data_IF_286147707151
#
_entry.id   IF_286147707151
#
_cell.length_a   1.000
_cell.length_b   1.000
_cell.length_c   1.000
_cell.angle_alpha   90.00
_cell.angle_beta   90.00
_cell.angle_gamma   90.00
#
_symmetry.space_group_name_H-M   'P 1'
#
loop_
_entity.id
_entity.type
_entity.pdbx_description
1 polymer ?
#
# COMPACT_ATOMS: atom_id res chain seq x y z
N UNK A 1 5.79 -6.70 -0.99
CA UNK A 1 6.59 -5.52 -0.05
C UNK A 1 5.70 -4.62 0.28
N UNK A 2 5.46 -3.70 1.43
CA UNK A 2 4.90 -2.72 2.10
C UNK A 2 5.48 -1.82 1.92
N UNK A 3 4.53 -0.24 1.36
CA UNK A 3 4.77 0.85 1.81
C UNK A 3 5.29 1.66 2.19
N UNK A 4 6.57 1.88 2.86
CA UNK A 4 7.29 2.82 4.39
C UNK A 4 6.30 4.17 4.13
N UNK A 5 5.75 4.44 4.81
CA UNK A 5 5.25 6.23 4.44
C UNK A 5 5.56 6.64 5.91
N UNK A 6 6.49 7.97 5.37
CA UNK A 6 7.24 8.73 7.07
C UNK A 6 6.07 10.25 6.94
N UNK A 7 5.53 10.43 7.69
CA UNK A 7 4.44 11.07 8.13
C UNK A 7 5.53 12.70 9.17
N UNK A 8 5.93 13.45 8.37
CA UNK A 8 5.90 14.76 9.38
C UNK A 8 4.11 15.30 9.22
N UNK A 9 3.60 15.51 10.46
CA UNK A 9 2.43 16.19 10.31
C UNK A 9 2.39 17.59 10.18
N UNK A 10 1.59 18.46 9.35
CA UNK A 10 1.38 19.60 9.14
C UNK A 10 0.49 19.98 10.32
N UNK A 11 1.09 21.03 11.15
CA UNK A 11 0.24 21.58 11.64
C UNK A 11 -1.11 22.22 10.84
N UNK A 12 -2.24 22.06 10.47
CA UNK A 12 -3.48 22.57 9.37
C UNK A 12 -4.46 21.87 10.16
N UNK A 13 -5.26 23.28 10.37
CA UNK A 13 -7.38 23.84 10.76
C UNK A 13 -7.56 22.89 10.35
N UNK A 14 -7.23 22.04 9.36
CA UNK A 14 -8.53 20.97 8.73
C UNK A 14 -8.50 19.97 9.39
N UNK A 15 -7.37 19.13 9.93
CA UNK A 15 -7.44 17.73 10.50
C UNK A 15 -7.99 18.07 11.79
N UNK A 16 -7.55 19.34 12.94
CA UNK A 16 -8.52 19.40 13.86
C UNK A 16 -9.88 19.83 14.12
N UNK A 17 -11.10 20.12 12.99
CA UNK A 17 -12.10 20.38 12.10
C UNK A 17 -12.65 18.46 12.31
N UNK A 18 -11.70 17.70 11.45
CA UNK A 18 -11.69 16.14 11.13
C UNK A 18 -12.23 15.51 12.43
N UNK A 19 -11.11 15.70 13.19
CA UNK A 19 -11.36 15.25 14.79
C UNK A 19 -12.38 15.65 15.57
N UNK A 20 -12.47 16.80 15.36
CA UNK A 20 -13.47 17.33 16.30
C UNK A 20 -15.15 17.04 15.97
N UNK A 21 -15.16 16.90 14.64
CA UNK A 21 -16.41 16.61 14.28
C UNK A 21 -17.24 15.09 14.55
N UNK A 22 -15.87 14.51 14.10
CA UNK A 22 -15.96 12.45 14.54
C UNK A 22 -16.19 12.50 16.12
N UNK A 23 -15.84 13.40 17.33
CA UNK A 23 -15.85 13.19 18.44
C UNK A 23 -17.38 13.70 18.87
N UNK A 24 -17.41 14.42 18.23
CA UNK A 24 -19.23 15.05 18.59
C UNK A 24 -19.94 14.13 18.15
N UNK A 25 -20.16 13.72 16.84
CA UNK A 25 -20.73 12.67 16.45
C UNK A 25 -21.08 11.34 16.66
N UNK A 26 -19.70 10.72 17.54
CA UNK A 26 -19.51 10.03 18.51
C UNK A 26 -20.11 10.12 19.88
N UNK A 27 -20.07 11.09 20.36
CA UNK A 27 -20.68 11.01 21.64
C UNK A 27 -21.93 11.31 21.49
N UNK A 28 -22.78 11.99 20.13
CA UNK A 28 -24.11 12.07 20.01
C UNK A 28 -24.71 10.48 19.95
N UNK A 29 -23.62 9.91 19.01
CA UNK A 29 -24.48 8.47 19.15
C UNK A 29 -24.56 7.50 19.72
N UNK A 30 -23.16 7.73 20.89
CA UNK A 30 -23.17 7.24 22.66
C UNK A 30 -24.14 7.64 23.11
N UNK A 31 -24.56 8.51 23.55
CA UNK A 31 -26.29 9.23 24.23
C UNK A 31 -26.97 8.69 23.65
N UNK A 32 -26.92 8.76 22.22
CA UNK A 32 -28.37 7.86 21.42
C UNK A 32 -28.70 6.07 21.61
N UNK A 33 -27.96 6.22 22.45
CA UNK A 33 -27.37 4.63 21.85
C UNK A 33 -27.21 3.52 21.58
N UNK A 34 -26.15 4.40 20.29
CA UNK A 34 -26.30 3.88 18.78
C UNK A 34 -24.66 3.73 19.36
N UNK A 35 -24.30 2.52 19.83
CA UNK A 35 -22.68 2.06 20.40
C UNK A 35 -22.15 1.46 19.09
N UNK A 36 -21.93 0.92 18.24
CA UNK A 36 -21.65 0.57 17.11
C UNK A 36 -21.04 1.60 16.27
N UNK A 37 -22.00 3.01 15.82
CA UNK A 37 -21.89 3.91 15.16
C UNK A 37 -20.38 4.50 16.49
N UNK A 38 -21.26 4.90 17.34
CA UNK A 38 -20.28 5.81 18.38
C UNK A 38 -18.82 5.25 18.57
N UNK A 39 -18.59 4.21 18.57
CA UNK A 39 -17.02 3.25 18.73
C UNK A 39 -16.61 3.44 17.18
N UNK A 40 -16.84 3.63 16.26
CA UNK A 40 -16.61 4.08 14.79
C UNK A 40 -16.01 5.60 14.35
N UNK A 41 -16.77 6.73 15.26
CA UNK A 41 -16.61 7.58 15.15
C UNK A 41 -15.88 8.38 16.47
N UNK A 42 -15.40 7.50 17.92
CA UNK A 42 -14.63 7.60 18.77
C UNK A 42 -13.08 7.05 18.85
N UNK A 43 -13.24 6.39 17.44
CA UNK A 43 -12.24 5.41 17.00
C UNK A 43 -11.14 6.29 16.30
N UNK A 44 -12.00 7.55 15.14
CA UNK A 44 -11.36 8.24 14.65
C UNK A 44 -10.96 9.30 14.87
N UNK A 45 -11.50 10.46 16.48
CA UNK A 45 -10.96 11.15 16.90
C UNK A 45 -10.48 10.83 17.84
N UNK A 46 -9.65 9.58 18.61
CA UNK A 46 -9.10 9.25 19.57
C UNK A 46 -7.99 9.29 19.59
N UNK A 47 -7.18 9.81 18.26
CA UNK A 47 -5.79 9.87 17.64
C UNK A 47 -5.49 11.14 18.37
N UNK A 48 -6.33 12.58 18.47
CA UNK A 48 -6.14 13.37 18.66
C UNK A 48 -6.71 13.94 20.05
N UNK A 49 -7.07 13.66 20.42
CA UNK A 49 -8.53 13.58 21.75
C UNK A 49 -8.66 12.91 22.31
N UNK A 50 -8.15 13.41 24.15
CA UNK A 50 -8.00 12.38 25.07
C UNK A 50 -9.44 11.98 25.89
N UNK A 51 -9.82 12.97 25.69
CA UNK A 51 -11.33 12.66 25.55
C UNK A 51 -12.56 11.53 24.72
N UNK A 52 -11.59 11.24 23.98
CA UNK A 52 -12.33 10.26 22.71
C UNK A 52 -11.71 9.12 23.36
N UNK A 53 -10.43 9.50 23.41
CA UNK A 53 -9.71 7.33 23.99
C UNK A 53 -10.24 7.07 25.86
N UNK A 54 -10.80 8.01 26.33
CA UNK A 54 -11.63 8.12 27.35
C UNK A 54 -12.85 7.50 26.99
N UNK A 55 -13.31 7.71 26.05
CA UNK A 55 -14.92 7.04 25.66
C UNK A 55 -14.80 6.10 25.71
N UNK A 56 -13.77 5.80 24.34
CA UNK A 56 -13.72 4.38 23.51
C UNK A 56 -12.74 3.46 24.58
N UNK A 57 -12.19 3.83 25.61
CA UNK A 57 -11.61 2.89 26.62
C UNK A 57 -12.71 2.28 27.63
N UNK A 58 -14.12 3.44 28.27
CA UNK A 58 -15.16 3.19 28.74
C UNK A 58 -16.02 1.95 27.89
N UNK A 59 -16.19 1.90 26.44
CA UNK A 59 -16.61 0.85 25.41
C UNK A 59 -16.24 -0.21 25.35
N UNK A 60 -14.46 -0.39 25.41
CA UNK A 60 -13.66 -1.94 25.90
C UNK A 60 -14.04 -2.35 27.08
N UNK A 61 -13.90 -1.50 28.17
CA UNK A 61 -14.12 -1.93 29.45
C UNK A 61 -15.79 -2.79 29.85
N UNK A 62 -16.59 -1.71 29.11
CA UNK A 62 -18.17 -2.28 29.42
C UNK A 62 -18.22 -3.42 28.14
N UNK A 63 -17.85 -3.88 27.06
CA UNK A 63 -18.46 -4.22 25.53
C UNK A 63 -19.63 -3.31 25.30
N UNK A 64 -19.54 -2.14 25.13
CA UNK A 64 -20.68 -1.44 24.68
C UNK A 64 -20.21 -0.84 23.16
N UNK A 65 -20.94 -1.57 22.32
CA UNK A 65 -20.62 -1.41 20.50
C UNK A 65 -19.34 -1.98 20.40
N UNK A 66 -19.23 -2.52 21.40
CA UNK A 66 -17.60 -3.46 20.85
C UNK A 66 -17.39 -4.64 21.72
N UNK A 67 -16.52 -5.44 21.32
CA UNK A 67 -16.34 -6.78 22.33
C UNK A 67 -15.48 -6.34 23.45
N UNK A 68 -16.05 -6.37 24.98
CA UNK A 68 -15.01 -6.27 25.78
C UNK A 68 -13.61 -6.59 25.99
N UNK A 69 -13.16 -5.54 25.88
CA UNK A 69 -11.67 -5.85 26.17
C UNK A 69 -10.51 -4.84 27.11
N UNK A 70 -10.40 -5.67 27.98
CA UNK A 70 -9.67 -4.75 29.52
C UNK A 70 -8.25 -4.30 29.01
N UNK A 71 -7.76 -4.98 28.45
CA UNK A 71 -6.14 -5.02 27.92
C UNK A 71 -6.02 -3.78 27.21
N UNK A 72 -6.99 -3.21 26.01
CA UNK A 72 -7.12 -2.46 25.43
C UNK A 72 -7.96 -0.92 26.09
N UNK A 73 -8.48 -1.06 26.96
CA UNK A 73 -9.42 0.00 28.24
C UNK A 73 -8.05 0.32 28.51
N UNK A 74 -7.21 -0.67 28.95
CA UNK A 74 -6.40 -0.02 29.80
C UNK A 74 -5.19 0.93 29.13
N UNK A 75 -4.83 0.54 27.88
CA UNK A 75 -3.72 0.92 26.87
C UNK A 75 -4.60 2.71 26.52
N UNK A 76 -5.87 2.74 26.37
CA UNK A 76 -6.12 3.70 25.78
C UNK A 76 -6.49 4.64 27.06
N UNK A 77 -6.65 4.42 28.53
CA UNK A 77 -5.94 5.41 29.85
C UNK A 77 -5.12 5.06 29.74
N UNK A 78 -3.97 4.92 29.74
CA UNK A 78 -2.39 4.93 30.26
C UNK A 78 -2.34 6.10 28.78
N UNK A 79 -2.45 6.19 27.70
CA UNK A 79 -2.31 7.10 26.65
C UNK A 79 -3.08 8.34 26.39
N UNK A 80 -3.64 8.54 27.50
CA UNK A 80 -4.09 10.11 27.89
C UNK A 80 -3.03 10.58 28.37
N UNK A 81 -2.78 12.46 28.39
CA UNK A 81 -2.22 13.28 28.66
C UNK A 81 -1.93 13.07 30.50
N UNK A 82 -0.89 13.13 30.62
CA UNK A 82 -0.92 13.32 32.90
C UNK A 82 -2.06 14.00 33.28
N UNK A 83 -2.01 15.05 32.85
CA UNK A 83 -3.07 16.39 32.91
C UNK A 83 -4.40 15.80 32.91
N UNK A 84 -5.10 15.12 31.53
CA UNK A 84 -6.54 14.48 31.51
C UNK A 84 -6.65 13.83 32.52
N UNK A 85 -5.40 12.73 32.71
CA UNK A 85 -5.88 11.52 33.97
C UNK A 85 -5.32 12.37 35.06
N UNK A 86 -5.12 13.05 35.45
CA UNK A 86 -5.13 13.42 36.59
C UNK A 86 -7.38 13.98 37.03
N UNK A 87 -7.69 14.93 35.85
CA UNK A 87 -8.46 15.77 35.83
C UNK A 87 -10.09 14.97 35.94
N UNK A 88 -9.70 13.52 35.13
CA UNK A 88 -10.93 12.31 34.94
C UNK A 88 -10.27 11.06 36.05
N UNK A 89 -9.19 11.08 36.89
CA UNK A 89 -9.05 9.92 37.74
C UNK A 89 -8.95 8.69 37.14
N UNK A 90 -8.15 8.90 36.40
CA UNK A 90 -7.70 7.84 35.46
C UNK A 90 -7.52 6.78 36.41
N UNK A 91 -5.98 7.65 36.83
CA UNK A 91 -5.50 6.27 37.96
C UNK A 91 -6.38 5.05 38.60
N UNK A 92 -7.51 5.64 39.24
CA UNK A 92 -8.33 4.54 39.88
C UNK A 92 -9.06 3.87 38.62
N UNK A 93 -9.59 4.17 37.71
CA UNK A 93 -9.80 3.10 36.67
C UNK A 93 -8.81 2.48 36.07
N UNK A 94 -7.57 2.66 35.82
CA UNK A 94 -6.46 1.75 35.20
C UNK A 94 -5.68 0.75 36.69
N UNK A 95 -6.45 1.28 37.87
CA UNK A 95 -5.96 -0.03 39.09
C UNK A 95 -7.10 -0.72 39.16
N UNK A 96 -8.39 -0.24 39.21
CA UNK A 96 -9.46 -1.54 39.36
C UNK A 96 -9.09 -2.29 37.65
N UNK A 97 -8.61 -2.36 37.03
CA UNK A 97 -8.75 -2.61 35.63
C UNK A 97 -7.74 -3.97 35.98
N UNK A 98 -6.66 -3.34 36.07
CA UNK A 98 -5.41 -4.41 36.60
C UNK A 98 -5.75 -5.06 37.58
N UNK A 99 -6.48 -4.98 38.81
CA UNK A 99 -6.88 -5.80 39.65
C UNK A 99 -7.80 -7.06 38.91
N UNK A 100 -8.57 -6.41 38.28
CA UNK A 100 -9.51 -7.30 37.68
C UNK A 100 -8.20 -8.63 36.80
N UNK A 101 -7.60 -8.00 35.71
CA UNK A 101 -6.74 -9.14 35.07
C UNK A 101 -5.69 -9.80 36.03
N UNK A 102 -5.29 -9.41 37.50
CA UNK A 102 -4.80 -9.97 38.60
C UNK A 102 -5.48 -11.14 39.11
N UNK A 103 -6.77 -10.89 39.25
CA UNK A 103 -7.45 -11.63 40.04
C UNK A 103 -8.14 -12.87 39.09
N UNK A 104 -8.47 -12.38 38.16
CA UNK A 104 -8.18 -13.69 37.50
C UNK A 104 -7.26 -14.13 35.95
N UNK A 105 -6.40 -13.90 36.40
CA UNK A 105 -5.03 -14.25 36.10
C UNK A 105 -4.96 -14.27 34.47
N UNK A 106 -5.92 -13.05 33.70
CA UNK A 106 -6.06 -12.80 32.51
C UNK A 106 -4.55 -12.61 31.60
N UNK A 107 -4.54 -13.09 30.64
CA UNK A 107 -3.38 -13.12 29.62
C UNK A 107 -4.03 -12.25 28.45
N UNK A 108 -2.96 -10.84 28.41
CA UNK A 108 -3.18 -10.12 26.70
C UNK A 108 -2.37 -11.58 25.98
N UNK A 109 -3.71 -11.74 25.09
CA UNK A 109 -3.94 -12.42 23.30
C UNK A 109 -2.82 -11.48 22.66
N UNK A 110 -1.94 -12.10 22.25
CA UNK A 110 -0.92 -11.67 21.70
C UNK A 110 -0.67 -10.57 20.69
N UNK A 111 0.08 -9.94 20.24
CA UNK A 111 0.57 -8.81 20.03
C UNK A 111 -0.22 -8.34 18.12
N UNK A 112 -1.77 -9.26 18.06
CA UNK A 112 -2.21 -9.05 17.05
C UNK A 112 -3.52 -8.80 17.57
N UNK A 113 -4.29 -8.10 16.59
CA UNK A 113 -5.69 -7.09 16.60
C UNK A 113 -6.31 -7.28 15.22
N UNK A 114 -7.66 -7.89 15.25
CA UNK A 114 -8.41 -7.64 14.02
C UNK A 114 -9.70 -6.56 14.27
N UNK A 115 -9.62 -5.70 12.95
CA UNK A 115 -11.19 -5.05 13.48
C UNK A 115 -11.46 -5.05 11.96
N UNK A 116 -13.25 -4.71 12.03
CA UNK A 116 -13.72 -4.87 10.72
C UNK A 116 -14.27 -3.74 10.54
N UNK A 117 -14.40 -2.83 9.24
CA UNK A 117 -14.40 -1.57 8.83
C UNK A 117 -15.14 -1.69 7.87
N UNK A 118 -16.17 -1.13 7.83
CA UNK A 118 -17.36 -1.50 6.91
C UNK A 118 -17.48 -0.80 5.16
N UNK A 119 -16.00 -0.21 5.45
CA UNK A 119 -15.86 0.46 3.86
C UNK A 119 -14.23 -0.32 4.03
N UNK A 120 -13.09 -0.40 4.63
CA UNK A 120 -12.02 -1.25 4.63
C UNK A 120 -12.28 -2.78 4.36
N UNK A 121 -12.71 -2.71 4.92
CA UNK A 121 -13.25 -4.37 5.17
C UNK A 121 -12.65 -5.03 6.25
N UNK A 122 -12.10 -5.75 6.59
CA UNK A 122 -10.72 -6.74 7.36
C UNK A 122 -9.64 -6.44 7.72
N UNK A 123 -9.43 -5.69 8.95
CA UNK A 123 -7.78 -5.37 9.22
C UNK A 123 -7.03 -6.24 10.11
N UNK A 124 -6.38 -6.62 9.81
CA UNK A 124 -4.85 -7.38 10.61
C UNK A 124 -4.15 -5.95 11.51
N UNK A 125 -4.06 -6.13 12.83
CA UNK A 125 -2.92 -4.96 12.93
C UNK A 125 -2.23 -5.81 14.05
N UNK A 126 -0.58 -5.65 13.83
CA UNK A 126 0.45 -6.23 14.72
C UNK A 126 1.25 -5.14 14.55
N UNK A 127 1.61 -5.45 16.22
CA UNK A 127 2.35 -4.18 16.82
C UNK A 127 3.93 -4.70 17.11
N UNK A 128 4.90 -3.82 16.48
CA UNK A 128 5.68 -3.86 16.91
C UNK A 128 6.81 -2.81 17.60
N UNK A 129 7.87 -3.21 18.54
CA UNK A 129 8.45 -2.47 19.37
C UNK A 129 9.83 -1.64 18.13
N UNK A 130 9.97 -2.44 17.37
CA UNK A 130 11.26 -1.76 16.61
C UNK A 130 10.70 -0.87 15.70
N UNK A 131 9.56 -0.57 15.08
CA UNK A 131 9.07 0.37 14.33
C UNK A 131 8.26 1.97 14.87
N UNK A 132 8.76 2.68 14.70
CA UNK A 132 8.50 4.47 14.73
C UNK A 132 7.48 4.76 13.25
N UNK A 133 6.77 4.12 12.78
CA UNK A 133 5.98 4.35 11.72
C UNK A 133 5.17 2.67 11.05
N UNK A 134 4.26 3.01 10.72
CA UNK A 134 3.23 2.16 10.50
C UNK A 134 3.46 1.93 8.63
N UNK A 135 3.58 0.74 8.54
CA UNK A 135 3.04 -0.36 7.52
C UNK A 135 2.12 -0.66 7.28
N UNK A 136 1.61 -0.26 6.04
CA UNK A 136 -0.02 -0.55 5.55
C UNK A 136 0.29 -2.00 3.99
N UNK A 137 0.17 -2.91 4.37
CA UNK A 137 0.19 -3.82 3.03
C UNK A 137 -1.70 -4.51 3.33
N UNK A 138 -2.20 -4.35 1.99
CA UNK A 138 -3.21 -5.33 1.06
C UNK A 138 -2.77 -6.68 0.85
N UNK A 139 -3.37 -7.30 2.13
CA UNK A 139 -3.17 -8.96 1.96
C UNK A 139 -4.75 -9.68 1.51
N UNK A 140 -4.29 -10.36 0.76
CA UNK A 140 -5.66 -11.67 0.31
C UNK A 140 -7.06 -11.76 1.48
N UNK A 141 -6.70 -11.98 2.55
CA UNK A 141 -8.21 -11.83 3.17
C UNK A 141 -8.35 -10.64 3.83
N UNK A 142 -7.22 -9.68 4.66
CA UNK A 142 -7.08 -8.89 5.22
C UNK A 142 -6.12 -7.37 4.77
N UNK A 143 -6.35 -6.45 5.49
CA UNK A 143 -5.40 -5.60 5.38
C UNK A 143 -4.55 -5.60 6.67
N UNK A 144 -3.48 -5.23 6.40
CA UNK A 144 -1.96 -5.79 7.56
C UNK A 144 -1.67 -4.52 7.70
N UNK A 145 -1.67 -3.96 8.89
CA UNK A 145 -1.25 -3.08 9.39
C UNK A 145 0.03 -3.05 10.47
N UNK A 146 1.24 -3.09 10.72
CA UNK A 146 2.25 -3.56 11.09
C UNK A 146 2.67 -1.98 11.94
N UNK A 147 2.50 -1.76 13.56
CA UNK A 147 2.43 -0.21 13.49
C UNK A 147 3.43 -0.68 14.85
N UNK A 148 3.66 0.75 15.76
CA UNK A 148 4.88 0.74 17.01
C UNK A 148 3.43 1.77 17.79
N UNK A 149 2.44 2.12 17.16
CA UNK A 149 1.61 2.79 18.15
C UNK A 149 0.72 1.38 18.84
N UNK A 150 0.74 1.87 20.33
CA UNK A 150 -0.15 1.45 21.01
C UNK A 150 -1.63 1.08 21.41
N UNK A 151 -2.32 1.66 20.22
CA UNK A 151 -3.96 1.82 19.79
C UNK A 151 -3.83 1.38 17.89
N UNK A 152 -5.03 0.90 18.40
CA UNK A 152 -5.77 0.01 16.80
C UNK A 152 -6.17 1.09 16.21
N UNK A 153 -6.96 1.93 16.83
CA UNK A 153 -7.46 2.93 16.11
C UNK A 153 -7.12 3.57 15.23
N UNK A 154 -5.50 4.06 15.43
CA UNK A 154 -4.74 4.89 14.26
C UNK A 154 -4.36 4.14 13.20
N UNK A 155 -4.46 2.39 13.35
CA UNK A 155 -4.05 2.30 11.78
C UNK A 155 -5.23 2.51 11.15
N UNK A 156 -6.41 2.98 11.42
CA UNK A 156 -7.45 3.07 9.90
C UNK A 156 -7.23 4.29 9.24
N UNK A 157 -6.53 5.50 10.20
CA UNK A 157 -6.28 6.90 9.48
C UNK A 157 -4.92 6.41 9.01
N UNK A 158 -4.07 5.71 9.19
CA UNK A 158 -2.65 5.25 8.66
C UNK A 158 -3.07 3.98 7.10
N UNK A 159 -4.20 3.58 6.95
CA UNK A 159 -4.71 3.06 6.03
C UNK A 159 -5.09 4.02 5.04
N UNK A 160 -5.75 5.09 5.51
CA UNK A 160 -6.68 6.02 4.68
C UNK A 160 -5.18 7.19 4.14
N UNK A 161 -4.68 7.09 5.07
CA UNK A 161 -3.33 8.17 4.31
C UNK A 161 -2.43 7.06 3.48
N UNK A 162 -2.60 5.87 3.46
CA UNK A 162 -1.94 5.17 2.58
C UNK A 162 -2.19 4.94 1.29
N UNK A 163 -4.06 4.67 1.28
CA UNK A 163 -4.68 5.19 0.27
C UNK A 163 -4.62 6.45 -0.53
N UNK A 164 -4.90 7.36 0.34
CA UNK A 164 -4.68 9.18 -0.56
C UNK A 164 -3.19 9.19 -1.10
N UNK A 165 -2.37 8.64 -0.77
CA UNK A 165 -1.05 8.87 -1.39
C UNK A 165 -0.65 7.22 -2.80
N UNK A 166 -1.71 6.77 -2.95
CA UNK A 166 -1.87 5.80 -4.30
C UNK A 166 -2.37 6.88 -5.64
N UNK A 167 -1.55 7.07 -6.63
CA UNK A 167 -1.53 7.66 -8.44
C UNK A 167 -2.84 7.44 -8.57
N UNK A 168 -3.54 6.18 -8.19
CA UNK A 168 -4.80 6.19 -9.06
C UNK A 168 -6.13 7.01 -8.29
N UNK A 169 -5.72 7.10 -7.20
CA UNK A 169 -6.64 8.24 -6.17
C UNK A 169 -6.90 9.63 -6.69
N UNK A 170 -5.73 9.90 -7.16
CA UNK A 170 -5.07 10.92 -7.71
C UNK A 170 -6.06 11.75 -8.76
N UNK A 171 -6.24 10.94 -9.98
CA UNK A 171 -6.15 11.24 -11.38
C UNK A 171 -8.54 11.36 -11.41
N UNK A 172 -8.61 12.54 -10.98
CA UNK A 172 -10.40 12.95 -11.03
C UNK A 172 -10.84 12.13 -12.10
N UNK A 173 -10.37 12.14 -13.25
CA UNK A 173 -10.84 11.22 -14.47
C UNK A 173 -10.84 10.08 -14.37
N UNK A 174 -9.99 9.14 -13.69
CA UNK A 174 -9.93 7.80 -13.94
C UNK A 174 -9.97 7.07 -12.72
N UNK A 175 -10.82 7.06 -11.42
CA UNK A 175 -11.17 6.04 -10.23
C UNK A 175 -11.33 4.43 -10.91
N UNK A 176 -10.24 4.42 -11.10
CA UNK A 176 -10.19 2.63 -11.81
C UNK A 176 -11.26 2.28 -10.67
N UNK A 177 -12.85 2.10 -11.22
CA UNK A 177 -13.42 1.57 -10.81
C UNK A 177 -13.52 -0.05 -10.73
N UNK A 178 -12.39 -0.94 -10.14
CA UNK A 178 -12.16 -2.25 -10.26
C UNK A 178 -13.99 -3.19 -9.92
N UNK A 179 -14.68 -3.21 -10.89
CA UNK A 179 -15.14 -4.50 -10.72
C UNK A 179 -15.06 -5.77 -11.35
N UNK A 180 -16.16 -6.52 -11.89
CA UNK A 180 -16.20 -8.05 -12.09
C UNK A 180 -16.52 -7.16 -13.92
N UNK A 181 -16.10 -6.12 -14.16
CA UNK A 181 -15.79 -5.91 -15.99
C UNK A 181 -14.87 -5.51 -15.73
N UNK A 182 -13.21 -5.06 -14.70
CA UNK A 182 -12.24 -4.16 -14.84
C UNK A 182 -11.66 -5.30 -15.96
N UNK A 183 -10.72 -4.35 -17.23
CA UNK A 183 -10.24 -4.93 -18.06
C UNK A 183 -8.85 -4.09 -18.62
N UNK A 184 -7.65 -4.06 -18.73
CA UNK A 184 -6.72 -3.75 -19.12
C UNK A 184 -6.31 -4.41 -20.39
N UNK A 185 -5.68 -3.58 -21.63
CA UNK A 185 -5.37 -4.09 -22.72
C UNK A 185 -3.89 -3.67 -22.93
N UNK A 186 -2.71 -4.45 -22.65
CA UNK A 186 -1.55 -3.64 -22.76
C UNK A 186 -0.71 -4.32 -24.05
N UNK A 187 0.01 -3.73 -24.71
CA UNK A 187 1.38 -4.10 -25.78
C UNK A 187 0.88 -5.77 -26.05
N UNK A 188 2.02 -6.49 -24.70
CA UNK A 188 2.06 -7.58 -24.45
C UNK A 188 1.37 -8.58 -24.07
N UNK A 189 0.07 -8.09 -23.29
CA UNK A 189 -0.83 -9.38 -22.32
C UNK A 189 -2.36 -8.31 -21.51
N UNK A 190 -3.00 -8.65 -21.23
CA UNK A 190 -4.14 -8.42 -21.26
C UNK A 190 -4.48 -8.58 -19.51
N UNK A 191 -4.86 -7.83 -19.07
CA UNK A 191 -5.88 -8.58 -17.73
C UNK A 191 -7.34 -7.97 -17.58
N UNK A 192 -8.17 -9.25 -17.14
CA UNK A 192 -8.95 -9.47 -17.12
C UNK A 192 -9.39 -9.63 -15.61
N UNK A 193 -10.88 -9.73 -15.17
CA UNK A 193 -11.32 -10.16 -13.97
C UNK A 193 -12.57 -11.03 -14.15
N UNK A 194 -12.54 -12.18 -13.36
CA UNK A 194 -13.48 -13.75 -13.16
C UNK A 194 -13.65 -13.83 -12.00
N UNK A 195 -15.24 -13.95 -12.13
CA UNK A 195 -15.90 -14.67 -10.10
C UNK A 195 -15.06 -16.45 -10.88
N UNK A 196 -14.79 -16.94 -9.29
CA UNK A 196 -14.74 -18.11 -9.70
C UNK A 196 -15.79 -18.95 -8.57
N UNK A 197 -15.53 -20.24 -8.42
CA UNK A 197 -16.79 -20.66 -8.08
C UNK A 197 -16.11 -21.40 -6.27
N UNK A 198 -14.74 -20.66 -6.10
CA UNK A 198 -14.20 -21.30 -5.05
C UNK A 198 -13.93 -19.47 -3.81
N UNK A 199 -14.11 -19.97 -2.48
CA UNK A 199 -13.43 -18.84 -2.01
C UNK A 199 -11.77 -18.41 -1.89
N UNK A 200 -11.26 -18.87 -3.20
CA UNK A 200 -10.24 -18.93 -3.16
C UNK A 200 -9.29 -18.06 -4.70
N UNK A 201 -8.57 -16.96 -4.28
CA UNK A 201 -7.68 -16.17 -5.19
C UNK A 201 -7.08 -17.39 -6.31
N UNK A 202 -7.30 -17.13 -7.77
CA UNK A 202 -6.38 -17.20 -8.56
C UNK A 202 -6.12 -17.05 -9.48
N UNK A 203 -5.19 -17.47 -10.68
CA UNK A 203 -5.56 -16.84 -12.10
C UNK A 203 -5.01 -17.79 -13.09
N UNK A 204 -5.82 -17.66 -14.34
CA UNK A 204 -5.83 -17.87 -15.40
C UNK A 204 -4.79 -17.32 -16.44
N UNK A 205 -4.20 -17.94 -17.09
CA UNK A 205 -3.09 -17.35 -17.95
C UNK A 205 -3.23 -17.92 -19.89
N UNK A 206 -4.06 -17.52 -20.29
CA UNK A 206 -4.73 -18.24 -21.84
C UNK A 206 -4.29 -17.13 -23.23
N UNK A 207 -3.33 -17.55 -23.55
CA UNK A 207 -2.45 -16.62 -24.80
C UNK A 207 -2.30 -15.29 -24.61
N UNK A 208 -1.60 -15.09 -23.46
CA UNK A 208 -1.06 -13.26 -22.97
C UNK A 208 -2.41 -12.80 -22.61
N UNK A 209 -3.34 -13.58 -21.91
CA UNK A 209 -4.57 -13.08 -20.97
C UNK A 209 -4.55 -13.16 -20.25
N UNK A 210 -4.17 -12.63 -18.95
CA UNK A 210 -4.32 -13.13 -17.50
C UNK A 210 -5.48 -12.49 -17.34
N UNK A 211 -6.32 -13.57 -16.66
CA UNK A 211 -7.18 -13.63 -15.81
C UNK A 211 -7.07 -14.10 -14.32
N UNK A 212 -7.28 -12.37 -13.37
CA UNK A 212 -7.81 -13.08 -12.17
C UNK A 212 -9.31 -13.25 -11.91
N UNK A 213 -8.83 -14.46 -11.18
CA UNK A 213 -9.84 -15.15 -10.58
C UNK A 213 -10.23 -14.69 -8.79
N UNK A 214 -11.49 -14.00 -8.57
CA UNK A 214 -11.68 -13.35 -7.61
C UNK A 214 -13.02 -14.19 -6.71
N UNK A 215 -12.84 -14.71 -5.68
CA UNK A 215 -13.73 -15.67 -4.58
C UNK A 215 -15.00 -15.29 -5.24
N UNK A 216 -15.81 -16.45 -4.99
CA UNK A 216 -17.43 -16.06 -5.62
C UNK A 216 -18.19 -15.25 -4.38
N UNK A 217 -17.66 -14.99 -3.16
CA UNK A 217 -18.22 -14.25 -1.96
C UNK A 217 -17.28 -13.00 -1.95
N UNK A 218 -16.35 -12.21 -2.83
CA UNK A 218 -15.97 -11.45 -2.48
C UNK A 218 -16.49 -9.92 -2.86
N UNK A 219 -16.88 -8.81 -1.92
CA UNK A 219 -17.57 -7.38 -2.42
C UNK A 219 -16.43 -6.74 -2.77
N UNK A 220 -16.48 -6.81 -4.49
CA UNK A 220 -15.66 -5.04 -4.35
C UNK A 220 -16.01 -3.98 -3.77
N UNK A 221 -17.01 -3.30 -3.24
CA UNK A 221 -17.35 -2.44 -2.26
C UNK A 221 -16.15 -2.39 -1.63
N UNK A 222 -15.79 -3.16 -0.65
CA UNK A 222 -14.56 -3.10 -0.48
C UNK A 222 -13.47 -2.67 -0.51
N UNK A 223 -12.78 -1.73 0.21
CA UNK A 223 -11.29 -1.54 -0.47
C UNK A 223 -10.30 -2.26 -0.05
N UNK A 224 -10.48 -3.04 0.23
CA UNK A 224 -9.63 -4.15 1.00
C UNK A 224 -9.74 -5.37 -0.67
N UNK A 225 -10.71 -5.73 -1.13
CA UNK A 225 -10.82 -6.41 -2.26
C UNK A 225 -10.16 -5.56 -3.28
N UNK A 226 -10.55 -4.39 -3.53
CA UNK A 226 -10.16 -4.12 -4.85
C UNK A 226 -8.57 -3.61 -4.49
N UNK A 227 -7.59 -3.05 -3.39
CA UNK A 227 -6.50 -2.89 -3.93
C UNK A 227 -6.18 -4.45 -3.23
N UNK A 228 -6.08 -5.47 -3.08
CA UNK A 228 -5.86 -7.07 -3.17
C UNK A 228 -6.09 -7.19 -4.60
N UNK A 229 -7.11 -6.49 -5.59
CA UNK A 229 -6.78 -7.14 -6.86
C UNK A 229 -5.55 -6.38 -7.90
N UNK A 230 -5.23 -5.30 -7.29
CA UNK A 230 -4.46 -4.27 -7.99
C UNK A 230 -2.67 -5.13 -7.66
N UNK A 231 -2.44 -5.72 -6.20
CA UNK A 231 -1.20 -6.16 -5.91
C UNK A 231 -1.83 -7.03 -6.25
N UNK A 232 -2.76 -8.02 -6.62
CA UNK A 232 -2.43 -9.49 -7.26
C UNK A 232 -1.94 -9.20 -9.14
N UNK A 233 -2.18 -8.11 -9.51
CA UNK A 233 -2.68 -7.77 -10.99
C UNK A 233 -0.88 -7.07 -10.84
N UNK A 234 -0.51 -6.46 -10.05
CA UNK A 234 1.23 -5.79 -10.12
C UNK A 234 2.00 -7.61 -10.08
N UNK A 235 1.62 -8.69 -9.16
CA UNK A 235 2.30 -9.68 -9.33
C UNK A 235 2.28 -10.75 -11.08
N UNK A 236 1.36 -10.39 -11.47
CA UNK A 236 1.59 -11.04 -12.47
C UNK A 236 1.83 -9.84 -13.67
N UNK A 237 1.88 -8.81 -13.65
CA UNK A 237 2.87 -8.12 -14.29
C UNK A 237 4.23 -7.72 -14.04
N UNK A 238 5.09 -8.00 -13.05
CA UNK A 238 6.22 -8.66 -12.48
C UNK A 238 6.41 -9.68 -12.78
N UNK A 239 5.89 -10.88 -13.07
CA UNK A 239 6.54 -11.89 -13.34
C UNK A 239 6.19 -12.04 -15.02
N UNK A 240 5.46 -11.31 -15.75
CA UNK A 240 5.49 -11.30 -17.23
C UNK A 240 6.70 -10.70 -17.80
N UNK A 241 7.15 -8.87 -16.85
CA UNK A 241 8.31 -8.44 -17.46
C UNK A 241 9.31 -9.51 -16.76
N UNK A 242 9.09 -9.78 -15.87
CA UNK A 242 11.12 -10.95 -15.48
C UNK A 242 10.90 -11.87 -16.72
N UNK A 243 10.22 -12.25 -17.37
CA UNK A 243 10.10 -13.51 -18.37
C UNK A 243 10.29 -12.39 -19.60
N UNK A 244 9.66 -11.81 -20.28
CA UNK A 244 10.16 -10.96 -21.75
C UNK A 244 10.89 -10.22 -21.75
N UNK A 245 10.92 -9.46 -20.46
CA UNK A 245 12.69 -8.37 -20.52
C UNK A 245 14.09 -9.03 -20.68
N UNK A 246 13.99 -10.53 -19.40
CA UNK A 246 15.02 -11.03 -19.34
C UNK A 246 15.81 -11.84 -20.56
N UNK A 247 14.54 -12.45 -21.46
CA UNK A 247 14.78 -12.52 -22.64
C UNK A 247 15.12 -12.02 -23.94
N UNK A 248 14.57 -10.70 -23.73
CA UNK A 248 14.84 -9.85 -24.65
C UNK A 248 15.96 -9.02 -24.84
N UNK A 249 16.02 -8.46 -23.22
CA UNK A 249 17.80 -8.12 -23.27
C UNK A 249 18.97 -8.75 -23.44
N UNK A 250 18.98 -10.39 -23.66
CA UNK A 250 19.58 -11.09 -24.12
C UNK A 250 19.96 -11.11 -25.53
N UNK A 251 18.60 -11.06 -26.19
CA UNK A 251 18.88 -10.95 -27.76
C UNK A 251 19.10 -10.15 -28.21
N UNK A 252 19.20 -8.67 -27.54
CA UNK A 252 19.21 -7.23 -27.58
C UNK A 252 20.98 -7.50 -27.85
N UNK A 253 21.68 -7.34 -26.45
CA UNK A 253 22.82 -7.86 -26.09
C UNK A 253 23.93 -8.43 -27.07
N UNK A 254 23.36 -9.91 -27.14
CA UNK A 254 24.32 -10.44 -28.70
C UNK A 254 24.08 -9.76 -29.97
N UNK A 255 22.54 -9.40 -30.33
CA UNK A 255 22.91 -8.42 -31.75
C UNK A 255 23.50 -7.36 -31.97
N UNK A 256 23.77 -6.51 -30.75
CA UNK A 256 24.67 -5.16 -30.64
C UNK A 256 25.89 -5.43 -30.26
N UNK A 257 26.46 -6.90 -29.91
CA UNK A 257 27.54 -7.02 -29.30
C UNK A 257 28.44 -6.00 -27.90
N UNK A 258 27.58 -5.57 -27.47
CA UNK A 258 27.24 -5.01 -25.55
C UNK A 258 27.12 -5.85 -24.90
N UNK A 259 28.08 -6.26 -23.92
CA UNK A 259 28.20 -7.52 -22.58
C UNK A 259 27.35 -6.62 -21.58
N UNK A 260 27.00 -7.29 -20.78
CA UNK A 260 26.57 -7.16 -19.45
C UNK A 260 26.59 -7.83 -18.34
N UNK A 261 26.71 -7.59 -16.45
CA UNK A 261 26.61 -8.48 -15.80
C UNK A 261 25.28 -9.38 -15.94
N UNK A 262 24.86 -8.78 -15.55
CA UNK A 262 23.21 -9.38 -14.88
C UNK A 262 22.48 -7.98 -14.94
N UNK A 263 21.05 -8.79 -15.20
CA UNK A 263 19.60 -7.67 -15.51
C UNK A 263 19.21 -8.00 -14.66
N UNK A 264 18.46 -6.74 -13.93
CA UNK A 264 17.17 -7.30 -12.60
C UNK A 264 16.03 -6.53 -12.97
N UNK A 265 15.16 -7.30 -12.31
CA UNK A 265 13.83 -6.63 -12.76
C UNK A 265 13.29 -6.05 -11.01
N UNK A 266 13.24 -5.00 -11.05
CA UNK A 266 12.95 -3.74 -9.72
C UNK A 266 11.42 -4.08 -9.21
N UNK A 267 11.01 -4.54 -8.08
CA UNK A 267 9.57 -5.21 -7.97
C UNK A 267 9.21 -4.55 -6.89
N UNK A 268 9.72 -2.54 -6.93
CA UNK A 268 9.32 -2.19 -5.52
C UNK A 268 9.05 -0.40 -6.64
N UNK A 269 7.86 -0.35 -5.89
CA UNK A 269 7.09 1.51 -6.73
C UNK A 269 8.08 2.33 -5.34
N UNK A 270 8.45 3.11 -6.76
CA UNK A 270 9.44 3.92 -5.81
C UNK A 270 10.82 4.02 -6.49
N UNK A 271 11.22 3.52 -7.12
CA UNK A 271 12.21 3.83 -7.98
C UNK A 271 11.27 4.53 -9.22
N UNK A 272 12.39 5.96 -8.96
CA UNK A 272 11.66 7.43 -9.97
C UNK A 272 12.40 6.66 -11.35
N UNK A 273 13.05 5.65 -11.68
CA UNK A 273 13.52 5.39 -13.21
C UNK A 273 12.85 4.35 -13.80
N UNK A 274 13.12 4.20 -14.92
CA UNK A 274 12.84 3.16 -15.78
C UNK A 274 13.60 2.05 -16.23
N UNK A 275 14.85 2.53 -16.15
CA UNK A 275 16.15 1.90 -16.28
C UNK A 275 16.98 2.04 -15.61
N UNK A 276 18.27 1.58 -15.59
CA UNK A 276 19.53 2.16 -14.77
C UNK A 276 20.86 0.74 -14.83
N UNK A 277 21.83 1.49 -15.07
CA UNK A 277 22.79 1.04 -15.10
C UNK A 277 23.68 1.18 -14.46
N UNK A 278 24.67 0.06 -14.05
CA UNK A 278 25.64 0.26 -12.76
C UNK A 278 26.99 0.23 -13.57
N UNK A 279 27.95 1.09 -13.75
CA UNK A 279 29.20 0.73 -14.35
C UNK A 279 30.32 0.32 -13.76
N UNK A 280 30.11 -0.06 -12.39
CA UNK A 280 31.33 -0.85 -11.64
C UNK A 280 30.77 -2.17 -11.44
N UNK A 281 29.45 -2.51 -11.40
CA UNK A 281 29.10 -3.57 -11.76
C UNK A 281 28.27 -4.74 -12.59
N UNK A 282 28.58 -3.85 -13.90
CA UNK A 282 27.97 -4.04 -15.35
C UNK A 282 26.61 -4.51 -15.02
N UNK A 283 25.12 -4.18 -14.22
CA UNK A 283 24.51 -4.57 -13.56
C UNK A 283 23.63 -3.64 -14.01
N UNK A 284 22.36 -3.82 -14.66
CA UNK A 284 21.41 -3.14 -15.08
C UNK A 284 20.19 -3.95 -14.61
N UNK A 285 19.21 -2.30 -14.08
CA UNK A 285 18.42 -2.52 -12.99
C UNK A 285 16.95 -2.46 -13.82
N UNK A 286 15.75 -2.61 -14.18
CA UNK A 286 14.95 -1.88 -14.86
C UNK A 286 13.74 -2.55 -14.49
N UNK A 287 12.61 -1.22 -14.52
CA UNK A 287 11.08 -1.41 -13.36
C UNK A 287 10.19 -2.62 -14.48
N UNK A 288 9.69 -2.87 -13.66
CA UNK A 288 8.44 -4.35 -14.13
C UNK A 288 7.31 -3.26 -14.91
N UNK A 289 7.33 -2.09 -14.84
CA UNK A 289 5.94 -0.75 -15.17
C UNK A 289 6.40 -1.11 -16.39
N UNK A 290 7.95 -1.27 -17.22
CA UNK A 290 8.55 -1.40 -18.36
C UNK A 290 7.38 -2.20 -19.41
N UNK A 291 6.82 -3.41 -18.93
CA UNK A 291 6.00 -4.32 -19.59
C UNK A 291 4.78 -3.59 -19.71
N UNK A 292 4.32 -2.76 -19.75
CA UNK A 292 3.18 -2.20 -19.89
C UNK A 292 3.27 -1.15 -21.48
N UNK A 293 4.59 -1.03 -22.12
CA UNK A 293 4.61 -0.22 -22.99
C UNK A 293 4.92 -0.85 -24.27
N UNK A 294 5.11 -0.17 -25.60
CA UNK A 294 5.21 -1.01 -26.64
C UNK A 294 6.52 -2.08 -26.39
N UNK A 295 6.82 -3.02 -27.41
CA UNK A 295 8.04 -3.69 -27.40
C UNK A 295 8.82 -2.70 -27.83
N UNK A 296 8.74 -1.92 -29.15
CA UNK A 296 9.81 -0.86 -29.92
C UNK A 296 10.14 0.17 -28.61
N UNK A 297 9.80 0.40 -27.72
CA UNK A 297 9.97 1.00 -26.48
C UNK A 297 10.61 0.66 -25.80
N UNK A 298 10.15 -0.88 -25.00
CA UNK A 298 11.12 -1.32 -24.43
C UNK A 298 12.51 -1.55 -25.16
N UNK A 299 12.47 -2.25 -26.45
CA UNK A 299 13.89 -2.45 -26.58
C UNK A 299 14.70 -1.06 -26.43
N UNK A 300 13.99 0.08 -26.97
CA UNK A 300 14.71 1.44 -26.54
C UNK A 300 15.23 1.26 -25.35
N UNK A 301 14.71 1.27 -24.07
CA UNK A 301 14.58 1.09 -23.18
C UNK A 301 16.76 0.17 -22.78
N UNK A 302 16.22 -1.04 -23.36
CA UNK A 302 17.03 -2.16 -23.40
C UNK A 302 18.59 -1.59 -24.07
N UNK A 303 18.30 -0.69 -24.81
CA UNK A 303 19.45 -0.55 -25.84
C UNK A 303 20.42 0.25 -25.13
N UNK A 304 19.23 1.87 -24.63
CA UNK A 304 19.34 2.77 -23.93
C UNK A 304 20.78 2.36 -22.63
N UNK A 305 20.20 1.56 -21.75
CA UNK A 305 20.84 1.01 -20.62
C UNK A 305 22.10 0.34 -21.43
N UNK A 306 22.22 -0.32 -22.03
CA UNK A 306 23.22 -1.02 -22.44
C UNK A 306 24.60 -0.14 -23.38
N UNK A 307 24.21 0.98 -23.55
CA UNK A 307 25.07 1.95 -24.52
C UNK A 307 25.62 2.71 -23.02
N UNK A 308 25.12 2.56 -21.80
CA UNK A 308 25.96 3.14 -20.89
C UNK A 308 26.85 2.35 -20.35
N UNK A 309 27.29 1.50 -20.74
CA UNK A 309 28.87 0.50 -20.83
C UNK A 309 30.24 1.58 -21.53
N UNK A 310 29.44 2.24 -22.64
CA UNK A 310 30.36 3.36 -23.08
C UNK A 310 30.15 5.03 -22.84
N UNK A 311 29.12 5.50 -22.32
CA UNK A 311 29.18 6.47 -21.44
C UNK A 311 28.48 6.89 -20.16
N UNK A 312 28.84 7.03 -19.03
CA UNK A 312 27.46 7.46 -17.83
C UNK A 312 26.88 8.23 -18.12
N UNK A 313 27.04 9.36 -19.23
CA UNK A 313 25.88 10.48 -19.63
C UNK A 313 25.73 10.64 -20.94
N UNK A 314 24.54 11.07 -21.29
CA UNK A 314 24.02 11.29 -22.44
C UNK A 314 24.73 12.29 -22.99
N UNK A 315 25.63 12.11 -23.62
CA UNK A 315 26.52 13.19 -24.17
C UNK A 315 26.69 12.17 -25.91
N UNK A 316 27.80 12.79 -26.34
CA UNK A 316 27.47 12.95 -27.92
C UNK A 316 28.52 11.55 -28.19
N UNK A 317 29.34 11.00 -27.17
CA UNK A 317 29.70 9.83 -27.77
C UNK A 317 28.57 8.62 -26.95
N UNK A 318 27.58 9.03 -25.96
CA UNK A 318 26.17 8.17 -25.71
C UNK A 318 25.86 7.36 -26.75
N UNK A 319 25.20 8.83 -27.70
CA UNK A 319 24.14 8.91 -28.59
C UNK A 319 24.73 8.48 -30.02
N UNK A 320 25.97 8.73 -30.78
CA UNK A 320 26.79 8.20 -31.56
C UNK A 320 26.96 6.17 -31.34
N UNK A 321 27.14 6.61 -30.17
CA UNK A 321 26.64 4.17 -29.47
C UNK A 321 25.52 3.88 -29.95
N UNK A 322 24.27 5.13 -29.58
CA UNK A 322 22.92 4.17 -29.47
C UNK A 322 23.05 4.19 -31.26
N UNK A 323 23.27 5.69 -32.05
CA UNK A 323 23.39 5.31 -33.47
C UNK A 323 23.45 4.13 -34.25
N UNK A 324 25.12 3.71 -33.93
CA UNK A 324 25.74 2.74 -34.16
C UNK A 324 25.29 1.59 -34.16
N UNK A 325 24.25 0.88 -33.52
CA UNK A 325 23.79 0.20 -32.70
C UNK A 325 22.37 -0.51 -32.78
N UNK A 326 21.76 0.79 -33.23
CA UNK A 326 20.11 0.90 -33.44
C UNK A 326 19.91 1.36 -34.40
N UNK A 327 18.36 1.42 -34.73
CA UNK A 327 17.70 2.39 -35.82
C UNK A 327 17.92 3.82 -35.40
N UNK A 328 17.34 4.98 -36.30
CA UNK A 328 17.60 6.37 -35.90
C UNK A 328 15.90 6.10 -35.07
N UNK A 329 14.74 5.29 -35.22
CA UNK A 329 13.60 5.98 -34.77
C UNK A 329 14.22 5.42 -33.17
N UNK A 330 14.62 4.69 -32.68
CA UNK A 330 14.75 4.38 -31.37
C UNK A 330 15.85 5.20 -31.02
N UNK A 331 16.70 6.30 -31.45
CA UNK A 331 17.20 7.32 -30.99
C UNK A 331 16.58 8.44 -30.99
N UNK A 332 15.24 8.45 -31.81
CA UNK A 332 13.91 9.64 -31.77
C UNK A 332 13.58 9.49 -30.45
N UNK A 333 13.04 8.19 -30.07
CA UNK A 333 12.37 7.73 -29.23
C UNK A 333 12.99 8.14 -27.68
N UNK A 334 14.35 7.89 -27.79
CA UNK A 334 15.30 8.13 -26.58
C UNK A 334 14.88 9.36 -26.07
N UNK A 335 15.34 10.59 -27.40
CA UNK A 335 15.70 12.10 -27.05
C UNK A 335 14.13 12.64 -26.58
N UNK A 336 12.79 11.98 -27.17
CA UNK A 336 11.66 12.54 -27.17
C UNK A 336 10.85 12.13 -26.02
N UNK A 337 10.58 11.00 -25.52
CA UNK A 337 10.16 9.97 -24.98
C UNK A 337 10.54 10.13 -23.50
N UNK A 338 12.01 9.43 -23.56
CA UNK A 338 13.06 8.97 -22.13
C UNK A 338 13.19 10.15 -21.34
N UNK A 339 13.67 11.33 -22.34
CA UNK A 339 13.96 12.62 -21.00
C UNK A 339 12.55 13.25 -20.09
N UNK A 340 11.41 12.76 -20.79
CA UNK A 340 10.58 13.41 -19.82
C UNK A 340 9.40 12.43 -19.19
N UNK A 341 9.76 10.84 -19.45
CA UNK A 341 8.83 10.08 -18.65
C UNK A 341 9.48 9.61 -17.57
N UNK A 342 8.68 10.18 -16.06
CA UNK A 342 8.61 9.70 -15.31
C UNK A 342 7.63 8.03 -15.20
N UNK A 343 8.63 7.03 -14.60
CA UNK A 343 7.95 5.57 -13.96
C UNK A 343 6.36 5.70 -13.86
N UNK A 344 5.77 6.65 -13.49
CA UNK A 344 3.97 6.81 -13.48
C UNK A 344 3.64 7.31 -14.43
N UNK A 345 3.94 7.67 -16.02
CA UNK A 345 3.18 8.05 -16.60
C UNK A 345 3.09 6.93 -17.82
N UNK A 346 3.79 5.33 -17.66
CA UNK A 346 4.06 4.33 -18.21
C UNK A 346 2.61 3.52 -17.72
#
# INVERSE_FOLDING_TARGET
>A
MGKTYFYNFPNNSIGDKFYKDNYDKGMMCYKNKQYEDAVFYLRRSSFYYDSAKHALANCYKNGTGVEKNLFKALRLYRMCMSRYQRECKLDEKINAILKIIEDNNLKENDNEEYIYDKVLGKIKICWSTYINHSIVKFCKDYILVTTGYQVADIAIDDIYKALATRDYYRSDDNMMYIDENFKRDYPLFKLRIARNNSNEWSYKNQNEIYTILVPKNADFNLVQVREYIIEYANILMKKQATSYILERIKIISKNVGIEYSKCKILSERGCNYIGRFYPKTKVIEISYHLIKSSPEFIDTILIHELCHTFSNYHDALFYAKMEEVSSKEYVRIDKEDIGHCNVYDI
#
